data_IF_506193252924
#
_entry.id   IF_506193252924
#
_cell.length_a   1.000
_cell.length_b   1.000
_cell.length_c   1.000
_cell.angle_alpha   90.00
_cell.angle_beta   90.00
_cell.angle_gamma   90.00
#
_symmetry.space_group_name_H-M   'P 1'
#
loop_
_entity.id
_entity.type
_entity.pdbx_description
1 polymer ?
#
# COMPACT_ATOMS: atom_id res chain seq x y z
N UNK A 1 13.59 -1.24 -16.04
CA UNK A 1 12.87 -0.41 -14.58
C UNK A 1 12.53 -1.38 -14.13
N UNK A 2 13.08 -1.38 -12.78
CA UNK A 2 12.71 -2.37 -11.86
C UNK A 2 11.18 -2.57 -11.03
N UNK A 3 10.64 -2.91 -9.99
CA UNK A 3 9.53 -3.00 -9.39
C UNK A 3 9.72 -2.10 -8.24
N UNK A 4 8.42 -1.21 -8.22
CA UNK A 4 8.52 -0.03 -7.37
C UNK A 4 8.01 -0.27 -6.02
N UNK A 5 8.90 0.07 -4.87
CA UNK A 5 8.47 -0.40 -3.81
C UNK A 5 8.15 0.65 -2.88
N UNK A 6 6.85 0.12 -1.73
CA UNK A 6 6.17 0.89 -1.54
C UNK A 6 6.10 1.06 0.41
N UNK A 7 6.55 1.85 0.94
CA UNK A 7 6.22 1.20 2.57
C UNK A 7 4.76 1.61 3.23
N UNK A 8 3.72 0.62 4.01
CA UNK A 8 2.65 1.25 3.96
C UNK A 8 2.52 0.42 5.62
N UNK A 9 1.72 1.66 6.49
CA UNK A 9 1.27 1.26 8.16
C UNK A 9 0.02 1.09 7.71
N UNK A 10 -0.76 0.08 7.75
CA UNK A 10 -2.01 -0.12 8.01
C UNK A 10 -2.31 0.05 9.31
N UNK A 11 -2.58 0.83 10.29
CA UNK A 11 -2.76 0.91 11.66
C UNK A 11 -2.62 0.18 12.15
N UNK A 12 -2.36 -0.70 12.20
CA UNK A 12 -1.26 -2.21 13.47
C UNK A 12 0.54 -1.56 13.40
N UNK A 13 0.59 -2.35 14.23
CA UNK A 13 2.38 -1.61 14.89
C UNK A 13 2.77 -1.94 13.51
N UNK A 14 2.48 -3.54 12.85
CA UNK A 14 4.16 -3.68 11.95
C UNK A 14 3.29 -3.10 9.95
N UNK A 15 4.39 -2.11 9.90
CA UNK A 15 4.89 -2.07 8.48
C UNK A 15 4.50 -3.04 7.55
N UNK A 16 4.20 -3.20 6.34
CA UNK A 16 4.33 -3.53 5.19
C UNK A 16 5.28 -3.16 4.06
N UNK A 17 5.82 -3.91 3.04
CA UNK A 17 6.85 -3.09 2.16
C UNK A 17 5.72 -4.08 0.94
N UNK A 18 5.47 -3.34 0.17
CA UNK A 18 4.82 -3.83 -1.45
C UNK A 18 5.51 -2.96 -2.55
N UNK A 19 5.67 -4.29 -3.45
CA UNK A 19 6.30 -3.82 -4.43
C UNK A 19 5.10 -3.80 -5.38
N UNK A 20 4.96 -2.81 -6.78
CA UNK A 20 4.27 -2.49 -7.14
C UNK A 20 5.02 -2.28 -8.83
N UNK A 21 3.91 -2.34 -9.83
CA UNK A 21 4.27 -3.02 -11.16
C UNK A 21 5.09 -1.21 -11.77
N UNK A 22 6.04 -1.28 -12.39
CA UNK A 22 6.83 0.02 -13.15
C UNK A 22 5.75 1.20 -13.48
N UNK A 23 5.75 2.12 -13.17
CA UNK A 23 5.33 3.31 -13.47
C UNK A 23 3.68 3.40 -12.33
N UNK A 24 3.54 2.64 -11.61
CA UNK A 24 2.71 2.96 -10.64
C UNK A 24 2.79 3.69 -9.43
N UNK A 25 4.00 3.94 -9.14
CA UNK A 25 5.03 4.72 -8.16
C UNK A 25 5.30 5.74 -7.94
N UNK A 26 5.08 7.02 -9.20
CA UNK A 26 5.47 7.91 -8.78
C UNK A 26 4.44 9.15 -8.08
N UNK A 27 4.73 9.13 -6.54
CA UNK A 27 3.51 8.77 -5.62
C UNK A 27 3.89 10.69 -5.32
N UNK A 28 4.92 11.19 -6.15
CA UNK A 28 5.00 12.71 -6.00
C UNK A 28 4.04 13.51 -6.83
N UNK A 29 3.74 12.55 -8.00
CA UNK A 29 2.32 13.16 -8.90
C UNK A 29 1.39 13.12 -8.82
N UNK A 30 1.25 11.33 -8.21
CA UNK A 30 0.12 11.03 -8.03
C UNK A 30 0.07 10.10 -6.99
N UNK A 31 -0.23 11.06 -5.28
CA UNK A 31 0.20 10.36 -4.49
C UNK A 31 -0.88 9.30 -3.86
N UNK A 32 -0.76 8.50 -2.97
CA UNK A 32 -1.23 6.86 -2.90
C UNK A 32 -2.62 7.73 -2.06
N UNK A 33 -4.04 7.50 -2.54
CA UNK A 33 -5.39 7.66 -1.83
C UNK A 33 -5.68 6.71 -0.49
N UNK A 34 -5.71 5.43 -1.57
CA UNK A 34 -5.85 4.59 -0.67
C UNK A 34 -5.29 3.20 -0.96
N UNK A 35 -5.90 1.91 0.12
CA UNK A 35 -5.53 0.46 -0.16
C UNK A 35 -6.38 -0.16 -0.20
N UNK A 36 -6.17 -0.93 -1.15
CA UNK A 36 -7.31 -2.12 -1.06
C UNK A 36 -7.22 -3.30 -0.03
N UNK A 37 -7.78 -3.90 0.95
CA UNK A 37 -7.48 -5.16 1.42
C UNK A 37 -8.60 -6.11 1.34
N UNK A 38 -8.42 -7.76 1.19
CA UNK A 38 -9.05 -8.87 1.25
C UNK A 38 -8.97 -9.36 3.00
N UNK A 39 -9.90 -9.32 3.32
CA UNK A 39 -10.06 -10.26 4.66
C UNK A 39 -9.18 -9.76 5.94
N UNK A 40 -8.59 -8.08 6.10
CA UNK A 40 -7.72 -7.32 6.50
C UNK A 40 -6.98 -7.65 6.57
N UNK A 41 -5.94 -8.21 5.16
CA UNK A 41 -4.62 -9.15 5.13
C UNK A 41 -4.76 -8.63 3.88
N UNK A 42 -3.32 -7.67 3.40
CA UNK A 42 -2.96 -7.60 1.98
C UNK A 42 -2.35 -8.73 1.21
N UNK A 43 -2.95 -8.84 0.20
CA UNK A 43 -2.88 -9.90 -0.66
C UNK A 43 -1.88 -9.65 -1.93
N UNK A 44 -0.95 -9.73 -2.54
CA UNK A 44 -0.42 -10.02 -3.59
C UNK A 44 -1.38 -10.19 -4.86
N UNK A 45 -1.55 -9.73 -5.72
CA UNK A 45 -2.39 -9.91 -6.97
C UNK A 45 -4.08 -9.49 -6.60
N UNK A 46 -3.91 -9.88 -5.42
CA UNK A 46 -5.58 -9.61 -4.96
C UNK A 46 -6.00 -8.12 -4.88
N UNK A 47 -5.01 -7.10 -3.74
CA UNK A 47 -4.94 -6.31 -3.35
C UNK A 47 -4.27 -4.87 -4.72
N UNK A 48 -4.62 -4.01 -4.32
CA UNK A 48 -4.11 -2.94 -4.90
C UNK A 48 -4.02 -1.43 -3.88
N UNK A 49 -3.11 -0.45 -4.71
CA UNK A 49 -2.87 0.56 -4.11
C UNK A 49 -3.52 1.68 -5.39
N UNK A 50 -4.41 2.45 -4.38
CA UNK A 50 -5.39 3.32 -5.47
C UNK A 50 -4.62 4.34 -5.22
N UNK A 51 -4.48 4.89 -6.70
CA UNK A 51 -4.38 6.68 -6.40
C UNK A 51 -5.34 7.37 -6.58
N UNK A 52 -4.67 9.02 -7.55
CA UNK A 52 -6.23 9.68 -8.00
C UNK A 52 -6.59 9.05 -9.54
N UNK A 53 -5.36 8.43 -10.48
CA UNK A 53 -5.72 7.99 -11.62
C UNK A 53 -5.50 7.08 -11.97
N UNK A 54 -4.85 5.45 -10.84
CA UNK A 54 -4.67 4.77 -11.55
C UNK A 54 -4.87 4.15 -10.21
N UNK A 55 -4.94 2.46 -10.85
CA UNK A 55 -5.49 1.07 -9.58
C UNK A 55 -3.62 0.83 -9.83
N UNK A 56 -3.49 0.84 -8.86
CA UNK A 56 -1.97 -0.54 -9.10
C UNK A 56 -1.56 -1.96 -8.30
N UNK A 57 -1.84 -2.41 -8.92
CA UNK A 57 -2.12 -3.72 -8.25
C UNK A 57 -0.59 -4.11 -7.31
N UNK A 58 -0.77 -4.82 -6.21
CA UNK A 58 0.36 -5.09 -5.73
C UNK A 58 0.85 -6.89 -6.18
N UNK A 59 2.15 -6.29 -6.80
CA UNK A 59 2.71 -7.76 -7.12
C UNK A 59 3.65 -8.57 -6.08
N UNK A 60 4.03 -7.85 -4.86
CA UNK A 60 4.56 -8.66 -3.95
C UNK A 60 4.25 -7.89 -2.50
N UNK A 61 3.61 -8.89 -1.32
CA UNK A 61 3.57 -8.07 -0.05
C UNK A 61 4.54 -8.83 1.29
N UNK A 62 5.40 -8.00 1.47
CA UNK A 62 6.31 -8.45 2.94
C UNK A 62 6.17 -7.95 4.25
N UNK A 63 6.14 -8.37 5.40
CA UNK A 63 6.20 -7.93 6.50
C UNK A 63 7.08 -7.10 7.12
N UNK A 64 7.38 -5.74 7.33
CA UNK A 64 8.54 -5.39 7.58
C UNK A 64 9.07 -4.95 8.87
N UNK A 65 10.32 -5.39 9.47
CA UNK A 65 10.28 -4.76 10.95
C UNK A 65 10.28 -3.14 11.09
N UNK A 66 9.46 -2.57 11.91
CA UNK A 66 9.47 -1.34 12.68
C UNK A 66 10.77 -1.15 12.97
N UNK A 67 12.02 -1.55 13.62
CA UNK A 67 13.09 -1.21 14.06
C UNK A 67 14.15 -0.92 12.55
N UNK A 68 13.85 -1.87 12.09
CA UNK A 68 15.02 -2.04 10.39
C UNK A 68 14.50 -1.06 9.82
N UNK A 69 13.23 -0.66 9.54
CA UNK A 69 12.69 0.62 9.14
C UNK A 69 13.26 1.98 9.49
N UNK A 70 13.07 2.29 10.65
CA UNK A 70 13.69 3.13 11.69
C UNK A 70 15.36 2.93 11.69
N UNK A 71 15.66 2.15 11.07
CA UNK A 71 17.38 2.45 11.82
C UNK A 71 17.78 2.89 10.14
N UNK A 72 16.78 2.66 8.89
CA UNK A 72 17.17 3.37 7.87
C UNK A 72 16.58 4.83 7.24
N UNK A 73 15.95 5.34 8.66
CA UNK A 73 15.28 6.63 8.63
C UNK A 73 13.87 6.62 8.25
N UNK A 74 13.29 5.72 8.08
CA UNK A 74 12.16 5.48 8.00
C UNK A 74 11.03 5.42 9.06
N UNK A 75 10.31 6.44 9.06
CA UNK A 75 9.71 6.84 10.19
C UNK A 75 8.12 6.35 9.96
N UNK A 76 7.14 5.79 10.83
CA UNK A 76 5.64 6.06 10.79
C UNK A 76 5.29 7.39 10.97
N UNK A 77 5.90 8.61 11.35
CA UNK A 77 5.17 10.30 11.77
C UNK A 77 5.53 10.51 10.14
N UNK A 78 6.53 9.44 9.59
CA UNK A 78 6.41 10.54 7.59
C UNK A 78 5.99 9.72 6.96
N UNK A 79 5.03 8.50 7.20
CA UNK A 79 3.66 7.40 6.36
C UNK A 79 2.76 8.60 6.33
N UNK A 80 2.77 8.46 5.01
CA UNK A 80 1.07 9.16 4.65
C UNK A 80 0.20 8.42 5.21
N UNK A 81 -1.26 8.52 5.76
CA UNK A 81 -2.23 7.63 6.11
C UNK A 81 -2.91 6.59 5.25
N UNK A 82 -2.84 5.59 4.92
CA UNK A 82 -3.70 5.39 3.77
C UNK A 82 -4.98 4.69 4.27
N UNK A 83 -6.14 5.19 3.76
CA UNK A 83 -7.56 4.21 3.58
C UNK A 83 -7.24 2.95 3.54
N UNK A 84 -7.56 2.08 4.52
CA UNK A 84 -7.95 0.53 3.90
C UNK A 84 -9.35 0.28 3.52
N UNK A 85 -9.43 0.28 2.17
CA UNK A 85 -11.18 -0.32 1.58
C UNK A 85 -11.58 -1.42 0.97
N UNK A 86 -12.30 -2.16 1.16
CA UNK A 86 -12.54 -3.53 0.53
C UNK A 86 -12.40 -3.44 -0.94
N UNK A 87 -11.40 -4.95 -1.16
CA UNK A 87 -11.05 -4.94 -2.41
C UNK A 87 -12.50 -5.40 -3.38
N UNK A 88 -13.56 -5.78 -2.63
CA UNK A 88 -14.83 -5.66 -3.25
C UNK A 88 -15.46 -4.42 -3.01
N UNK A 89 -15.85 -3.32 -3.17
CA UNK A 89 -16.82 -2.49 -2.93
C UNK A 89 -18.50 -2.93 -3.12
N UNK A 90 -18.71 -4.10 -2.60
CA UNK A 90 -20.21 -4.29 -2.39
C UNK A 90 -21.55 -3.32 -2.82
N UNK A 91 -21.47 -3.07 -4.01
CA UNK A 91 -22.66 -2.34 -4.35
C UNK A 91 -23.82 -2.65 -3.44
N UNK A 92 -24.20 -1.78 -2.03
CA UNK A 92 -25.07 -1.08 -1.52
C UNK A 92 -26.37 -1.49 -2.55
N UNK A 93 -26.90 -2.54 -2.41
CA UNK A 93 -28.29 -2.55 -3.04
C UNK A 93 -29.01 -1.80 -2.29
N UNK A 94 -29.88 -0.83 -3.29
CA UNK A 94 -30.54 0.39 -2.64
C UNK A 94 -32.17 -0.56 -2.63
#
# INVERSE_FOLDING_TARGET
MGPSRLVVWLGVEEPYLLDLPPGCTDLTRDPASALTSHRRQLQAGTDAVLTATARCPIVAVRRADRRELEATGIRRAGAQPLRVVPANPTPKAR
#
